data_IF_441043122604
#
_entry.id   IF_441043122604
#
_cell.length_a   1.000
_cell.length_b   1.000
_cell.length_c   1.000
_cell.angle_alpha   90.00
_cell.angle_beta   90.00
_cell.angle_gamma   90.00
#
_symmetry.space_group_name_H-M   'P 1'
#
loop_
_entity.id
_entity.type
_entity.pdbx_description
1 polymer ?
#
# COMPACT_ATOMS: atom_id res chain seq x y z
N UNK A 1 12.14 19.13 13.39
CA UNK A 1 13.25 18.42 14.16
C UNK A 1 12.17 16.89 14.03
N UNK A 2 12.85 16.13 13.02
CA UNK A 2 12.14 14.66 12.62
C UNK A 2 12.73 13.89 13.79
N UNK A 3 11.86 13.32 14.75
CA UNK A 3 12.54 12.23 16.14
C UNK A 3 12.53 11.36 14.95
N UNK A 4 13.48 10.82 14.84
CA UNK A 4 14.15 9.27 14.24
C UNK A 4 13.61 8.27 15.41
N UNK A 5 12.15 7.86 15.83
CA UNK A 5 11.53 7.42 16.20
C UNK A 5 11.85 5.73 15.58
N UNK A 6 12.65 5.05 16.55
CA UNK A 6 13.13 3.49 16.48
C UNK A 6 11.99 3.06 16.44
N UNK A 7 11.99 1.79 15.08
CA UNK A 7 11.32 0.99 14.80
C UNK A 7 11.75 -0.53 15.72
N UNK A 8 9.92 -1.00 16.26
CA UNK A 8 9.62 -2.16 17.42
C UNK A 8 9.03 -3.37 16.96
N UNK A 9 9.37 -4.27 17.38
CA UNK A 9 8.95 -5.43 17.29
C UNK A 9 7.11 -5.24 17.48
N UNK A 10 6.33 -6.19 16.76
CA UNK A 10 5.00 -5.89 17.10
C UNK A 10 4.51 -5.92 18.68
N UNK A 11 5.21 -6.69 19.24
CA UNK A 11 4.56 -7.22 20.78
C UNK A 11 4.77 -5.68 21.48
N UNK A 12 5.91 -5.20 21.01
CA UNK A 12 6.08 -4.05 21.74
C UNK A 12 5.47 -2.24 21.15
N UNK A 13 5.05 -2.38 20.42
CA UNK A 13 3.50 -1.51 20.09
C UNK A 13 2.82 -0.91 21.18
N UNK A 14 2.58 0.74 21.48
CA UNK A 14 1.70 0.91 21.86
C UNK A 14 0.55 0.61 21.71
N UNK A 15 0.02 0.14 20.87
CA UNK A 15 -1.70 -0.31 20.37
C UNK A 15 -1.46 -1.68 20.93
N UNK A 16 -0.59 -2.26 21.30
CA UNK A 16 -0.65 -3.75 21.55
C UNK A 16 -1.01 -4.34 23.23
N UNK A 17 -1.79 -5.09 23.40
CA UNK A 17 -2.25 -5.54 24.81
C UNK A 17 -2.89 -4.30 25.22
N UNK A 18 -3.92 -3.13 24.86
CA UNK A 18 -4.64 -1.89 24.81
C UNK A 18 -6.11 -2.68 25.76
N UNK A 19 -5.87 -2.64 26.92
CA UNK A 19 -7.08 -2.85 28.22
C UNK A 19 -8.18 -2.02 28.15
N UNK A 20 -8.27 -0.88 27.64
CA UNK A 20 -9.55 -0.03 28.19
C UNK A 20 -9.26 1.31 27.52
N UNK A 21 -10.31 1.69 27.00
CA UNK A 21 -10.58 3.08 26.12
C UNK A 21 -9.71 4.15 26.84
N UNK A 22 -9.65 4.25 28.11
CA UNK A 22 -8.77 5.31 29.34
C UNK A 22 -7.58 5.37 28.51
N UNK A 23 -6.46 3.99 28.50
CA UNK A 23 -5.36 3.29 27.82
C UNK A 23 -5.62 3.90 26.43
N UNK A 24 -6.92 3.64 25.64
CA UNK A 24 -6.34 4.32 24.21
C UNK A 24 -6.22 5.09 23.90
N UNK A 25 -7.12 6.37 24.79
CA UNK A 25 -6.85 7.80 24.82
C UNK A 25 -5.79 8.48 24.64
N UNK A 26 -4.83 7.86 25.85
CA UNK A 26 -3.68 7.88 26.14
C UNK A 26 -3.24 8.02 25.07
N UNK A 27 -3.10 7.04 24.39
CA UNK A 27 -2.17 6.12 22.94
C UNK A 27 -2.52 7.08 21.93
N UNK A 28 -3.42 7.38 21.51
CA UNK A 28 -4.21 8.52 20.28
C UNK A 28 -3.70 10.04 20.87
N UNK A 29 -3.30 10.43 21.75
CA UNK A 29 -3.69 11.74 22.45
C UNK A 29 -4.88 12.16 21.94
N UNK A 30 -6.23 11.60 22.72
CA UNK A 30 -7.67 12.53 22.67
C UNK A 30 -8.37 12.64 23.64
N UNK A 31 -9.24 13.18 24.09
CA UNK A 31 -10.09 13.09 25.16
C UNK A 31 -11.31 12.04 25.46
N UNK A 32 -11.64 11.09 26.08
CA UNK A 32 -12.41 10.36 26.12
C UNK A 32 -13.94 11.12 25.51
N UNK A 33 -14.00 12.46 25.41
CA UNK A 33 -15.61 13.11 24.85
C UNK A 33 -15.09 13.02 23.25
N UNK A 34 -13.51 13.23 22.69
CA UNK A 34 -13.38 13.13 21.53
C UNK A 34 -13.46 11.51 20.55
N UNK A 35 -12.97 10.63 21.13
CA UNK A 35 -13.08 9.33 21.28
C UNK A 35 -14.91 8.39 21.34
N UNK A 36 -15.20 9.05 21.86
CA UNK A 36 -16.78 8.86 21.87
C UNK A 36 -17.16 9.74 20.91
N UNK A 37 -17.34 10.87 20.28
CA UNK A 37 -17.60 11.58 19.42
C UNK A 37 -17.36 11.02 17.81
N UNK A 38 -16.14 10.92 17.85
CA UNK A 38 -15.17 10.51 16.34
C UNK A 38 -16.33 9.00 16.28
N UNK A 39 -16.35 7.97 17.07
CA UNK A 39 -16.79 6.58 16.92
C UNK A 39 -18.63 6.96 16.69
N UNK A 40 -19.12 7.86 17.12
CA UNK A 40 -20.52 7.73 17.05
C UNK A 40 -21.25 8.62 15.88
N UNK A 41 -20.02 9.37 15.54
CA UNK A 41 -20.27 10.18 14.18
C UNK A 41 -19.47 9.87 12.94
N UNK A 42 -19.35 8.79 12.99
CA UNK A 42 -17.67 7.82 11.76
C UNK A 42 -18.46 7.68 10.64
N UNK A 43 -19.70 7.91 10.78
CA UNK A 43 -20.46 8.22 9.01
C UNK A 43 -21.30 9.35 8.43
N UNK A 44 -20.47 10.58 8.96
CA UNK A 44 -20.35 11.97 8.47
C UNK A 44 -19.25 12.44 7.99
N UNK A 45 -18.00 12.22 9.29
CA UNK A 45 -16.96 12.66 9.16
C UNK A 45 -16.19 12.34 7.73
N UNK A 46 -16.51 12.05 6.84
CA UNK A 46 -15.83 11.94 5.26
C UNK A 46 -16.41 13.04 4.33
N UNK A 47 -15.66 13.14 3.70
CA UNK A 47 -16.32 14.04 2.19
C UNK A 47 -16.09 13.37 1.01
N UNK A 48 -16.80 13.06 0.19
CA UNK A 48 -17.14 12.43 -1.06
C UNK A 48 -16.73 12.85 -2.25
N UNK A 49 -15.82 12.32 -2.86
CA UNK A 49 -15.90 13.32 -4.42
C UNK A 49 -14.93 12.31 -5.22
N UNK A 50 -14.91 12.90 -6.86
CA UNK A 50 -14.40 11.48 -7.59
C UNK A 50 -13.18 12.14 -8.03
N UNK A 51 -12.04 11.87 -8.53
CA UNK A 51 -11.07 12.09 -9.11
C UNK A 51 -10.90 11.38 -10.51
N UNK A 52 -10.62 12.04 -11.07
CA UNK A 52 -9.99 10.74 -12.69
C UNK A 52 -9.16 10.21 -13.03
N UNK A 53 -9.13 8.54 -13.20
CA UNK A 53 -7.95 8.36 -13.27
C UNK A 53 -7.22 8.37 -14.34
N UNK A 54 -5.72 8.29 -14.81
CA UNK A 54 -5.15 8.26 -15.96
C UNK A 54 -5.99 7.71 -16.84
N UNK A 55 -6.79 6.57 -17.05
CA UNK A 55 -7.69 5.88 -18.12
C UNK A 55 -8.68 6.83 -18.08
N UNK A 56 -9.19 7.77 -17.39
CA UNK A 56 -10.31 8.86 -17.72
C UNK A 56 -11.30 8.13 -17.07
N UNK A 57 -11.68 6.83 -16.57
CA UNK A 57 -12.91 6.23 -15.40
C UNK A 57 -12.17 7.37 -13.85
N UNK A 58 -13.78 7.15 -13.46
CA UNK A 58 -13.50 7.64 -11.80
C UNK A 58 -13.32 7.36 -11.03
N UNK A 59 -12.54 7.66 -9.63
CA UNK A 59 -11.91 7.18 -8.96
C UNK A 59 -12.76 7.97 -7.50
N UNK A 60 -13.61 7.22 -7.05
CA UNK A 60 -14.03 7.46 -5.67
C UNK A 60 -13.25 7.86 -4.49
N UNK A 61 -13.30 9.11 -3.74
CA UNK A 61 -12.55 9.01 -2.66
C UNK A 61 -13.35 9.60 -1.64
N UNK A 62 -12.54 8.85 -0.46
CA UNK A 62 -13.84 8.97 0.84
C UNK A 62 -12.27 9.79 1.61
N UNK A 63 -12.56 11.07 1.96
CA UNK A 63 -11.41 12.06 2.51
C UNK A 63 -12.06 11.88 3.82
N UNK A 64 -11.14 11.50 4.68
CA UNK A 64 -11.73 12.05 6.76
C UNK A 64 -11.47 13.15 6.37
N UNK A 65 -12.48 14.10 7.08
CA UNK A 65 -12.83 15.05 7.98
C UNK A 65 -11.14 15.18 8.85
N UNK A 66 -10.85 16.81 9.21
CA UNK A 66 -9.71 17.02 9.82
C UNK A 66 -9.44 16.12 11.07
N UNK A 67 -10.63 16.06 11.76
CA UNK A 67 -9.94 15.82 13.10
C UNK A 67 -10.07 14.05 13.19
N UNK A 68 -10.75 13.36 12.73
CA UNK A 68 -11.07 11.92 12.46
C UNK A 68 -9.45 11.49 11.55
N UNK A 69 -8.80 12.31 10.81
CA UNK A 69 -7.31 12.37 9.77
C UNK A 69 -6.59 12.55 10.64
N UNK A 70 -6.70 13.20 11.92
CA UNK A 70 -5.12 13.39 12.68
C UNK A 70 -4.94 12.10 13.88
N UNK A 71 -6.38 11.36 13.84
CA UNK A 71 -6.47 10.63 14.53
C UNK A 71 -6.01 9.30 13.82
N UNK A 72 -6.12 8.88 13.02
CA UNK A 72 -5.99 8.02 11.58
C UNK A 72 -4.67 8.00 11.26
N UNK A 73 -3.98 9.18 11.59
CA UNK A 73 -2.29 9.58 11.01
C UNK A 73 -1.78 9.48 11.89
N UNK A 74 -2.31 9.34 13.58
CA UNK A 74 -1.60 8.70 14.69
C UNK A 74 -1.38 7.53 14.70
N UNK A 75 -2.80 6.73 14.62
CA UNK A 75 -2.60 5.42 14.48
C UNK A 75 -1.61 4.99 13.09
N UNK A 76 -1.74 5.29 12.37
CA UNK A 76 -0.92 5.01 11.07
C UNK A 76 0.53 5.17 11.50
N UNK A 77 1.00 6.32 11.95
CA UNK A 77 2.46 6.46 12.89
C UNK A 77 3.13 5.57 13.95
N UNK A 78 2.06 4.93 14.42
CA UNK A 78 2.15 3.92 15.16
C UNK A 78 2.29 2.70 14.13
N UNK A 79 1.49 2.21 13.68
CA UNK A 79 1.67 0.68 13.02
C UNK A 79 2.40 0.88 11.79
N UNK A 80 3.44 2.14 11.34
CA UNK A 80 4.18 2.08 10.64
C UNK A 80 5.44 2.02 11.29
N UNK A 81 5.68 1.67 12.79
CA UNK A 81 6.58 1.57 13.66
C UNK A 81 7.15 0.26 13.93
N UNK A 82 5.97 -0.46 13.32
CA UNK A 82 6.37 -1.94 13.70
C UNK A 82 6.98 -2.75 12.59
N UNK A 83 7.96 -3.17 12.86
CA UNK A 83 9.26 -3.73 11.91
C UNK A 83 8.23 -4.44 10.95
N UNK A 84 8.83 -3.99 9.67
CA UNK A 84 7.97 -4.82 8.63
C UNK A 84 8.63 -5.57 8.14
N UNK A 85 7.52 -7.04 7.56
CA UNK A 85 7.93 -8.03 7.11
C UNK A 85 8.71 -7.51 5.53
N UNK A 86 9.62 -8.78 4.94
CA UNK A 86 10.48 -8.54 4.38
C UNK A 86 10.20 -7.93 2.80
N UNK A 87 8.70 -8.85 2.53
CA UNK A 87 8.13 -8.76 1.44
C UNK A 87 7.23 -8.04 1.04
N UNK A 88 7.03 -7.07 2.20
CA UNK A 88 5.97 -5.51 2.50
C UNK A 88 6.71 -4.52 2.01
N UNK A 89 6.73 -3.85 0.66
CA UNK A 89 7.11 -2.99 -0.11
C UNK A 89 6.93 -1.84 0.17
N UNK A 90 5.39 -1.75 0.61
CA UNK A 90 4.58 -0.26 0.52
C UNK A 90 3.35 -0.60 2.05
N UNK A 91 3.13 0.51 2.37
CA UNK A 91 3.95 1.23 2.65
C UNK A 91 5.12 1.67 3.78
N UNK A 92 6.09 1.08 3.43
CA UNK A 92 7.09 1.13 3.96
C UNK A 92 8.42 2.29 4.02
N UNK A 93 8.19 2.75 4.61
CA UNK A 93 9.56 3.86 4.89
C UNK A 93 11.09 3.29 4.29
N UNK A 94 11.55 3.47 3.40
CA UNK A 94 12.91 3.39 2.73
C UNK A 94 12.62 2.17 1.59
N UNK A 95 11.57 1.64 1.49
CA UNK A 95 11.20 0.73 0.31
C UNK A 95 10.67 1.60 -0.55
N UNK A 96 10.69 1.39 -1.72
CA UNK A 96 10.02 1.69 -2.64
C UNK A 96 9.15 1.18 -4.13
N UNK A 97 8.61 1.83 -5.00
CA UNK A 97 8.10 0.82 -6.15
C UNK A 97 9.66 0.17 -7.18
N UNK A 98 10.86 1.20 -7.07
CA UNK A 98 12.12 0.61 -7.92
C UNK A 98 12.69 -0.28 -6.97
N UNK A 99 13.23 0.13 -5.58
CA UNK A 99 13.35 -1.52 -4.68
C UNK A 99 12.11 -2.83 -4.58
N UNK A 100 11.30 -2.51 -5.02
CA UNK A 100 9.93 -3.89 -5.38
C UNK A 100 10.60 -4.56 -6.56
N UNK A 101 10.63 -3.41 -7.84
CA UNK A 101 10.91 -4.51 -8.66
C UNK A 101 12.29 -4.67 -8.56
N UNK A 102 13.26 -3.89 -8.65
CA UNK A 102 15.09 -4.92 -7.98
C UNK A 102 14.83 -6.30 -7.19
N UNK A 103 13.97 -5.83 -6.34
CA UNK A 103 13.64 -7.43 -5.55
C UNK A 103 13.39 -8.84 -6.65
N UNK A 104 12.83 -8.73 -7.80
CA UNK A 104 12.53 -9.47 -8.97
C UNK A 104 13.32 -9.93 -10.18
N UNK A 105 14.43 -8.69 -9.93
CA UNK A 105 15.90 -8.87 -10.94
C UNK A 105 16.50 -10.24 -10.77
N UNK A 106 16.91 -10.45 -11.94
CA UNK A 106 17.35 -11.75 -12.34
C UNK A 106 16.73 -13.29 -12.60
N UNK A 107 15.81 -12.71 -12.56
CA UNK A 107 14.21 -14.21 -12.16
C UNK A 107 14.11 -14.74 -13.46
N UNK A 108 13.56 -15.33 -13.86
CA UNK A 108 13.15 -16.39 -15.20
C UNK A 108 11.56 -16.03 -15.26
N UNK A 109 11.00 -16.21 -14.24
CA UNK A 109 9.33 -16.40 -14.43
C UNK A 109 8.90 -15.11 -13.47
N UNK A 110 8.25 -14.10 -14.08
CA UNK A 110 7.65 -13.31 -13.09
C UNK A 110 6.38 -13.15 -13.04
N UNK A 111 5.51 -13.03 -12.10
CA UNK A 111 3.91 -13.01 -12.25
C UNK A 111 3.84 -12.14 -10.92
N UNK A 112 2.31 -10.87 -11.46
CA UNK A 112 1.66 -9.95 -11.21
C UNK A 112 0.69 -10.45 -10.67
N UNK A 113 0.04 -10.40 -10.00
CA UNK A 113 -1.19 -10.18 -9.13
C UNK A 113 -2.22 -8.43 -8.77
N UNK A 114 -2.57 -8.17 -9.64
CA UNK A 114 -3.78 -7.02 -9.13
C UNK A 114 -5.15 -6.89 -7.92
N UNK A 115 -4.83 -6.87 -7.21
CA UNK A 115 -6.16 -7.04 -6.16
C UNK A 115 -7.09 -6.07 -6.50
N UNK A 116 -8.41 -5.87 -6.60
CA UNK A 116 -9.39 -5.30 -7.57
C UNK A 116 -9.72 -4.58 -5.78
N UNK A 117 -9.82 -3.04 -5.69
CA UNK A 117 -10.49 -2.07 -5.01
C UNK A 117 -10.41 -2.77 -3.24
N UNK A 118 -8.79 -2.53 -3.22
CA UNK A 118 -8.24 -3.43 -2.28
C UNK A 118 -8.72 -2.60 -0.80
N UNK A 119 -9.03 -1.44 -0.66
CA UNK A 119 -9.36 -0.72 0.44
C UNK A 119 -10.85 -1.15 0.84
N UNK A 120 -11.77 -0.67 -0.57
CA UNK A 120 -13.07 -1.47 -0.42
C UNK A 120 -13.40 -2.25 0.16
N UNK A 121 -12.52 -3.55 -0.63
CA UNK A 121 -12.21 -5.05 -0.42
C UNK A 121 -12.16 -5.29 1.26
N UNK A 122 -11.03 -4.57 1.85
CA UNK A 122 -11.07 -4.83 3.47
C UNK A 122 -11.99 -4.31 4.24
N UNK A 123 -12.89 -5.04 4.98
CA UNK A 123 -14.15 -5.15 5.42
C UNK A 123 -13.35 -4.74 6.88
N UNK A 124 -14.18 -4.37 8.01
CA UNK A 124 -14.33 -3.93 9.52
C UNK A 124 -13.89 -4.80 9.87
N UNK A 125 -14.97 -5.94 10.13
CA UNK A 125 -14.08 -6.97 10.71
C UNK A 125 -13.04 -8.01 10.32
N UNK A 126 -12.00 -7.63 9.75
CA UNK A 126 -10.23 -8.00 9.41
C UNK A 126 -9.90 -6.69 10.36
N UNK A 127 -10.67 -5.34 10.14
CA UNK A 127 -9.32 -4.42 11.07
C UNK A 127 -9.89 -4.64 12.34
N UNK A 128 -10.99 -4.89 12.80
CA UNK A 128 -11.23 -5.51 14.63
C UNK A 128 -10.21 -6.73 14.79
N UNK A 129 -10.49 -8.25 14.01
CA UNK A 129 -9.63 -9.12 14.33
C UNK A 129 -8.25 -8.54 14.38
N UNK A 130 -7.44 -7.53 13.29
CA UNK A 130 -6.18 -7.81 13.56
C UNK A 130 -5.91 -7.36 15.15
N UNK A 131 -6.97 -5.86 15.41
CA UNK A 131 -6.36 -5.56 17.18
C UNK A 131 -6.95 -6.52 17.64
N UNK A 132 -7.88 -6.96 17.98
CA UNK A 132 -8.26 -8.32 18.62
C UNK A 132 -7.22 -9.50 19.10
N UNK A 133 -7.68 -9.87 18.04
CA UNK A 133 -6.12 -11.30 17.56
C UNK A 133 -5.09 -11.16 17.58
N UNK A 134 -4.46 -10.18 16.73
CA UNK A 134 -3.21 -9.95 16.53
C UNK A 134 -2.63 -9.14 17.79
N UNK A 135 -2.75 -7.94 17.82
CA UNK A 135 -2.47 -6.84 18.94
C UNK A 135 -3.23 -7.22 19.93
N UNK A 136 -4.34 -8.02 20.22
CA UNK A 136 -4.35 -8.28 21.67
C UNK A 136 -4.82 -7.45 22.81
N UNK A 137 -5.76 -6.38 21.58
CA UNK A 137 -6.66 -5.29 22.59
C UNK A 137 -7.92 -6.17 23.03
N UNK A 138 -8.59 -5.37 23.94
CA UNK A 138 -9.72 -5.49 24.58
C UNK A 138 -11.09 -5.53 23.60
N UNK A 139 -12.11 -6.54 23.61
CA UNK A 139 -12.94 -6.02 22.01
C UNK A 139 -13.52 -4.90 22.41
N UNK A 140 -14.02 -3.91 23.31
CA UNK A 140 -14.65 -2.92 22.98
C UNK A 140 -13.31 -1.65 22.69
N UNK A 141 -11.95 -2.00 22.68
CA UNK A 141 -11.13 -1.11 22.34
C UNK A 141 -10.85 -1.24 20.76
N UNK A 142 -10.67 -2.64 20.44
CA UNK A 142 -10.71 -3.14 18.62
C UNK A 142 -11.59 -2.72 17.65
N UNK A 143 -13.74 -2.66 18.71
CA UNK A 143 -14.35 -1.97 18.10
C UNK A 143 -14.29 -0.62 17.88
N UNK A 144 -13.74 0.35 18.85
CA UNK A 144 -13.50 1.60 18.81
C UNK A 144 -12.53 1.97 17.65
N UNK A 145 -10.93 1.06 17.69
CA UNK A 145 -10.35 1.01 16.63
C UNK A 145 -10.79 0.78 15.11
N UNK A 146 -11.58 -0.24 14.78
CA UNK A 146 -12.25 -0.39 13.42
C UNK A 146 -12.90 0.59 13.51
N UNK A 147 -14.23 1.21 14.61
CA UNK A 147 -14.44 2.40 14.19
C UNK A 147 -14.23 3.60 13.42
N UNK A 148 -12.93 4.03 14.35
CA UNK A 148 -11.90 4.81 13.57
C UNK A 148 -11.34 4.67 12.28
N UNK A 149 -11.29 3.03 12.11
CA UNK A 149 -10.42 3.42 10.91
C UNK A 149 -11.31 3.02 9.41
N UNK A 150 -12.89 2.67 9.55
CA UNK A 150 -13.58 2.78 9.04
C UNK A 150 -14.17 3.24 8.61
N UNK A 151 -14.91 3.37 7.48
CA UNK A 151 -16.39 3.93 6.52
C UNK A 151 -17.01 3.19 6.08
N UNK A 152 -18.25 3.86 6.28
CA UNK A 152 -19.22 2.21 5.45
C UNK A 152 -18.87 0.69 5.27
N UNK A 153 -18.22 0.24 6.31
CA UNK A 153 -17.94 -1.04 6.17
C UNK A 153 -16.57 -1.37 6.07
N UNK A 154 -15.93 -0.59 5.37
CA UNK A 154 -14.50 -0.98 4.79
C UNK A 154 -13.57 0.45 5.02
N UNK A 155 -12.33 0.30 4.82
CA UNK A 155 -10.84 1.35 4.70
C UNK A 155 -11.57 2.08 3.55
N UNK A 156 -11.51 3.48 4.02
CA UNK A 156 -11.45 4.34 3.33
C UNK A 156 -10.61 4.43 2.49
N UNK A 157 -10.84 5.10 0.63
CA UNK A 157 -9.80 5.40 0.05
C UNK A 157 -8.88 7.18 0.19
N UNK A 158 -9.19 7.87 1.12
CA UNK A 158 -8.72 8.95 0.97
C UNK A 158 -7.92 8.96 2.67
N UNK A 159 -8.03 7.84 3.63
CA UNK A 159 -7.61 7.94 4.39
C UNK A 159 -6.11 7.39 4.86
N UNK A 160 -5.05 8.14 5.52
CA UNK A 160 -4.03 8.43 6.18
C UNK A 160 -3.45 6.88 6.66
N UNK A 161 -4.21 6.32 6.95
CA UNK A 161 -4.14 4.53 7.70
C UNK A 161 -4.45 3.74 6.81
N UNK A 162 -5.46 3.61 6.11
CA UNK A 162 -6.33 3.04 5.01
C UNK A 162 -4.94 1.99 4.55
N UNK A 163 -3.73 2.68 4.00
CA UNK A 163 -2.40 1.81 3.17
C UNK A 163 -1.73 0.59 3.99
N UNK A 164 -1.62 1.21 5.43
CA UNK A 164 -1.12 0.81 6.34
C UNK A 164 -1.95 -0.62 6.96
N UNK A 165 -3.23 -0.73 7.34
CA UNK A 165 -3.94 -0.89 8.19
C UNK A 165 -4.52 -2.44 6.88
N UNK A 166 -4.62 -1.91 5.84
CA UNK A 166 -5.19 -3.25 4.60
C UNK A 166 -3.86 -3.97 4.88
N UNK A 167 -2.71 -4.22 5.02
CA UNK A 167 -2.03 -4.78 5.14
C UNK A 167 -2.26 -5.74 6.22
N UNK A 168 -2.24 -4.88 7.44
CA UNK A 168 -2.48 -5.54 9.14
C UNK A 168 -3.30 -6.31 9.24
N UNK A 169 -4.63 -6.01 8.53
CA UNK A 169 -6.12 -6.43 8.64
C UNK A 169 -5.86 -7.70 7.70
N UNK A 170 -4.71 -7.72 6.55
CA UNK A 170 -4.62 -9.22 5.95
C UNK A 170 -3.46 -9.94 6.35
N UNK A 171 -3.05 -9.88 7.81
CA UNK A 171 -1.87 -10.35 8.21
C UNK A 171 -1.84 -11.94 7.99
N UNK A 172 -2.55 -12.20 8.72
CA UNK A 172 -2.45 -14.04 8.92
C UNK A 172 -2.11 -14.36 6.96
N UNK A 173 -3.25 -13.76 5.94
CA UNK A 173 -3.32 -14.27 4.56
C UNK A 173 -1.74 -13.58 3.90
N UNK A 174 -0.83 -12.68 4.53
CA UNK A 174 0.16 -12.46 4.13
C UNK A 174 1.20 -13.45 4.14
N UNK A 175 1.32 -13.54 5.86
CA UNK A 175 2.14 -14.63 6.30
C UNK A 175 1.81 -15.97 5.72
N UNK A 176 0.69 -16.49 5.40
CA UNK A 176 0.87 -17.73 4.88
C UNK A 176 0.78 -17.95 3.39
N UNK A 177 1.06 -16.75 2.38
CA UNK A 177 1.45 -16.81 1.50
C UNK A 177 2.70 -16.51 1.51
N UNK A 178 3.50 -15.58 2.18
CA UNK A 178 5.04 -16.10 2.49
C UNK A 178 5.31 -16.83 2.58
N UNK A 179 4.97 -17.81 3.90
CA UNK A 179 5.38 -19.27 4.11
C UNK A 179 5.32 -20.33 2.75
N UNK A 180 4.35 -20.46 1.79
CA UNK A 180 4.14 -21.18 0.80
C UNK A 180 5.04 -20.46 0.17
N UNK A 181 5.65 -18.94 -0.39
CA UNK A 181 6.58 -18.85 -1.80
C UNK A 181 7.94 -19.12 -0.76
N UNK A 182 8.32 -18.90 0.57
CA UNK A 182 9.20 -19.48 1.00
C UNK A 182 9.81 -21.04 1.06
N UNK A 183 9.02 -21.40 0.92
CA UNK A 183 8.66 -23.28 0.77
C UNK A 183 9.28 -23.80 -0.10
N UNK A 184 8.81 -23.03 -1.54
CA UNK A 184 8.73 -23.43 -2.76
C UNK A 184 10.18 -22.35 -3.32
N UNK A 185 10.95 -21.83 -3.06
CA UNK A 185 12.26 -20.94 -2.78
C UNK A 185 11.53 -19.72 -3.87
N UNK A 186 10.20 -19.49 -3.64
CA UNK A 186 10.07 -17.76 -4.76
C UNK A 186 9.96 -16.28 -4.15
N UNK A 187 10.82 -15.51 -4.54
CA UNK A 187 10.30 -14.26 -4.18
C UNK A 187 9.24 -13.71 -4.12
N UNK A 188 8.59 -13.26 -3.14
CA UNK A 188 7.47 -12.19 -3.11
C UNK A 188 7.67 -11.23 -2.30
N UNK A 189 7.05 -10.04 -3.17
CA UNK A 189 6.50 -8.51 -2.77
C UNK A 189 5.38 -8.22 -2.62
N UNK A 190 4.87 -7.47 -1.98
CA UNK A 190 3.55 -6.63 -1.81
C UNK A 190 3.53 -4.94 -1.90
N UNK A 191 3.05 -4.79 -2.92
CA UNK A 191 3.30 -3.14 -2.97
C UNK A 191 1.84 -2.94 -3.09
N UNK A 192 0.90 -2.60 -1.95
CA UNK A 192 -0.12 -1.74 -1.43
C UNK A 192 -0.99 -3.30 -2.27
N UNK A 193 -1.86 -2.96 -3.70
CA UNK A 193 -2.83 -3.71 -4.24
C UNK A 193 -1.73 -4.62 -5.34
N UNK A 194 -0.60 -4.98 -5.97
CA UNK A 194 0.41 -5.29 -6.30
C UNK A 194 1.32 -6.55 -5.53
N UNK A 195 0.70 -7.53 -6.11
CA UNK A 195 1.45 -9.13 -5.69
C UNK A 195 2.31 -9.63 -6.72
N UNK A 196 3.36 -9.44 -6.25
CA UNK A 196 4.82 -9.70 -7.40
C UNK A 196 5.48 -11.17 -6.90
N UNK A 197 5.33 -12.26 -7.46
CA UNK A 197 5.77 -13.33 -7.70
C UNK A 197 6.57 -13.90 -8.45
N UNK A 198 8.08 -14.14 -8.57
CA UNK A 198 9.12 -14.38 -8.98
C UNK A 198 9.84 -16.07 -8.33
N UNK A 199 10.54 -16.31 -9.93
CA UNK A 199 11.57 -17.72 -9.70
C UNK A 199 12.02 -18.37 -10.79
N UNK A 200 12.86 -19.12 -10.76
CA UNK A 200 13.53 -19.43 -11.71
C UNK A 200 12.23 -20.87 -12.33
N UNK A 201 11.18 -21.52 -11.33
CA UNK A 201 10.26 -22.18 -12.04
C UNK A 201 9.06 -21.66 -11.02
N UNK A 202 7.68 -21.34 -11.36
CA UNK A 202 6.83 -21.46 -10.57
C UNK A 202 5.82 -22.11 -10.97
N UNK A 203 5.63 -22.96 -10.05
CA UNK A 203 4.36 -24.21 -9.77
C UNK A 203 3.34 -23.39 -10.04
N UNK A 204 2.06 -24.08 -11.05
CA UNK A 204 0.95 -23.73 -11.25
C UNK A 204 0.19 -23.89 -9.92
N UNK A 205 0.35 -25.37 -9.34
CA UNK A 205 -0.42 -25.58 -7.90
C UNK A 205 0.11 -24.69 -7.14
N UNK A 206 1.37 -24.16 -6.62
CA UNK A 206 1.80 -23.41 -5.69
C UNK A 206 1.04 -21.88 -5.68
N UNK A 207 0.90 -21.32 -7.16
CA UNK A 207 0.25 -20.40 -7.24
C UNK A 207 -1.29 -20.17 -7.45
N UNK A 208 -2.01 -21.62 -7.59
CA UNK A 208 -2.89 -21.57 -7.77
C UNK A 208 -3.87 -21.52 -5.84
N UNK A 209 -2.70 -22.40 -5.41
CA UNK A 209 -3.24 -22.23 -3.42
C UNK A 209 -2.88 -20.66 -2.94
N UNK A 210 -1.80 -20.11 -3.70
CA UNK A 210 -1.50 -18.70 -3.23
C UNK A 210 -2.72 -17.53 -3.16
N UNK A 211 -3.56 -18.20 -4.97
CA UNK A 211 -4.43 -17.20 -5.40
C UNK A 211 -6.11 -17.61 -4.02
N UNK A 212 -6.09 -19.17 -4.26
CA UNK A 212 -7.11 -19.74 -2.83
C UNK A 212 -6.81 -19.14 -1.90
N UNK A 213 -5.93 -18.61 -1.02
CA UNK A 213 -5.57 -18.48 0.25
C UNK A 213 -5.90 -16.99 0.04
N UNK A 214 -5.71 -15.75 -1.31
CA UNK A 214 -6.31 -14.33 -0.97
C UNK A 214 -7.43 -14.22 -1.60
N UNK A 215 -8.13 -15.35 -2.06
CA UNK A 215 -9.59 -15.30 -2.80
C UNK A 215 -10.41 -15.50 -1.22
N UNK A 216 -9.60 -16.46 -0.34
CA UNK A 216 -10.46 -16.85 1.04
C UNK A 216 -10.52 -15.84 1.92
N UNK A 217 -10.02 -14.65 1.88
CA UNK A 217 -10.15 -13.37 2.37
C UNK A 217 -10.93 -12.85 2.21
N UNK A 218 -11.51 -12.56 0.89
CA UNK A 218 -12.63 -11.77 0.16
C UNK A 218 -11.97 -11.16 -0.37
N UNK A 219 -10.57 -10.90 -0.62
CA UNK A 219 -10.01 -10.46 -1.85
C UNK A 219 -10.21 -10.99 -3.27
N UNK A 220 -9.96 -10.15 -4.30
CA UNK A 220 -9.93 -11.00 -5.70
C UNK A 220 -9.60 -9.90 -6.85
N UNK A 221 -8.29 -10.44 -7.52
CA UNK A 221 -7.83 -9.83 -7.93
C UNK A 221 -8.44 -9.44 -9.55
N UNK A 222 -8.19 -8.69 -10.21
CA UNK A 222 -8.77 -8.49 -11.47
C UNK A 222 -7.65 -7.95 -12.72
N UNK A 223 -6.55 -8.18 -12.76
CA UNK A 223 -5.35 -8.17 -13.49
C UNK A 223 -4.57 -9.37 -12.77
N UNK A 224 -3.78 -9.77 -13.91
CA UNK A 224 -3.28 -10.84 -13.61
C UNK A 224 -1.58 -10.87 -15.05
N UNK A 225 -0.56 -10.37 -14.55
CA UNK A 225 0.51 -10.46 -15.49
C UNK A 225 1.32 -11.22 -15.55
N UNK A 226 1.80 -12.21 -16.31
CA UNK A 226 2.78 -13.60 -16.75
C UNK A 226 3.73 -13.22 -17.04
N UNK A 227 4.89 -13.23 -17.18
CA UNK A 227 6.62 -13.02 -18.07
C UNK A 227 7.35 -14.09 -17.57
N UNK A 228 7.90 -14.82 -18.57
CA UNK A 228 8.41 -15.93 -19.06
C UNK A 228 9.45 -15.47 -19.84
N UNK A 229 11.01 -15.68 -19.61
CA UNK A 229 12.04 -15.92 -19.92
C UNK A 229 12.18 -14.56 -21.03
N UNK A 230 11.55 -13.65 -20.49
CA UNK A 230 11.57 -12.09 -21.20
C UNK A 230 11.01 -10.56 -20.37
N UNK A 231 11.80 -9.59 -20.81
CA UNK A 231 11.60 -8.30 -19.68
C UNK A 231 9.91 -8.52 -18.73
N UNK A 232 10.18 -8.14 -17.35
CA UNK A 232 8.50 -7.55 -16.82
C UNK A 232 8.62 -6.34 -15.84
N UNK A 233 7.38 -5.98 -16.38
CA UNK A 233 7.42 -4.64 -15.92
C UNK A 233 6.38 -5.53 -14.27
N UNK A 234 6.98 -4.61 -13.40
CA UNK A 234 6.69 -4.44 -11.98
C UNK A 234 6.49 -3.56 -11.31
N UNK A 235 5.35 -2.87 -11.15
CA UNK A 235 5.39 -1.47 -10.09
C UNK A 235 5.75 -0.05 -11.20
N UNK A 236 5.52 -0.85 -12.52
CA UNK A 236 6.06 0.47 -13.14
C UNK A 236 7.12 0.88 -13.70
N UNK A 237 8.49 -0.18 -13.10
CA UNK A 237 9.70 -0.70 -13.98
C UNK A 237 9.53 -1.54 -14.58
N UNK A 238 10.63 -1.38 -15.72
CA UNK A 238 11.15 -2.73 -16.59
C UNK A 238 12.51 -3.38 -15.64
N UNK A 239 11.96 -4.69 -15.84
CA UNK A 239 13.19 -5.57 -15.25
C UNK A 239 13.32 -6.53 -16.84
N UNK A 240 15.10 -6.39 -16.96
CA UNK A 240 15.33 -7.04 -17.90
C UNK A 240 16.69 -7.91 -17.36
N UNK A 241 17.10 -8.67 -17.27
CA UNK A 241 17.69 -10.06 -17.10
C UNK A 241 17.82 -9.12 -15.46
N UNK A 242 19.33 -8.98 -15.16
CA UNK A 242 19.24 -8.15 -13.61
C UNK A 242 19.12 -6.58 -14.17
N UNK A 243 18.70 -6.35 -14.98
CA UNK A 243 18.95 -4.72 -14.83
C UNK A 243 17.72 -4.08 -14.87
N UNK A 244 17.37 -2.79 -14.50
CA UNK A 244 16.38 -2.28 -14.24
C UNK A 244 15.62 -0.93 -15.25
N UNK A 245 15.09 -0.92 -15.92
CA UNK A 245 14.47 0.15 -16.99
C UNK A 245 13.00 0.71 -16.70
N UNK A 246 13.26 1.88 -16.99
CA UNK A 246 12.20 2.87 -17.75
C UNK A 246 11.03 2.36 -18.41
N UNK A 247 10.08 2.15 -18.58
CA UNK A 247 9.28 1.95 -19.47
C UNK A 247 9.10 2.63 -20.74
N UNK A 248 9.14 2.49 -21.78
CA UNK A 248 9.37 3.35 -23.48
C UNK A 248 8.62 4.09 -23.36
N UNK A 249 7.64 3.90 -22.47
CA UNK A 249 6.05 5.29 -22.41
C UNK A 249 6.49 6.19 -21.86
N UNK A 250 7.11 5.91 -20.70
CA UNK A 250 7.71 7.27 -19.72
C UNK A 250 8.66 8.14 -20.98
N UNK A 251 9.58 7.35 -21.92
CA UNK A 251 10.90 7.95 -22.38
C UNK A 251 9.74 8.79 -23.28
N UNK A 252 9.18 8.11 -24.38
CA UNK A 252 8.14 8.68 -25.05
C UNK A 252 7.37 9.96 -24.70
N UNK A 253 6.95 10.23 -23.33
CA UNK A 253 6.33 10.75 -22.62
C UNK A 253 7.37 12.15 -22.48
N UNK A 254 8.47 11.76 -22.41
CA UNK A 254 9.56 13.02 -22.15
C UNK A 254 9.75 14.02 -23.05
N UNK A 255 9.88 12.53 -24.33
CA UNK A 255 10.13 13.57 -26.24
C UNK A 255 8.59 13.89 -26.48
N UNK A 256 7.66 14.18 -26.30
CA UNK A 256 6.57 14.23 -26.21
C UNK A 256 6.47 16.06 -25.20
N UNK A 257 6.21 15.56 -24.04
CA UNK A 257 6.14 17.21 -23.31
C UNK A 257 7.71 17.87 -23.59
N UNK A 258 8.80 17.49 -23.73
CA UNK A 258 10.03 18.10 -24.83
C UNK A 258 9.59 19.47 -25.68
N UNK A 259 8.92 18.20 -26.83
CA UNK A 259 8.81 18.59 -27.77
C UNK A 259 6.96 19.88 -28.01
N UNK A 260 6.55 19.35 -27.15
CA UNK A 260 5.49 20.70 -26.35
C UNK A 260 6.04 21.81 -25.94
N UNK A 261 6.73 22.24 -25.09
CA UNK A 261 8.08 22.79 -24.74
C UNK A 261 8.09 23.77 -25.19
N UNK A 262 8.62 23.63 -27.00
CA UNK A 262 9.13 23.97 -27.70
C UNK A 262 7.81 24.66 -28.55
N UNK A 263 6.96 24.78 -28.21
CA UNK A 263 5.97 25.63 -29.13
C UNK A 263 5.72 26.58 -28.09
N UNK A 264 4.80 28.10 -28.83
CA UNK A 264 4.07 28.90 -27.89
C UNK A 264 2.85 28.48 -27.37
N UNK A 265 3.16 28.66 -25.87
CA UNK A 265 2.14 28.01 -25.11
C UNK A 265 1.44 29.19 -24.03
N UNK A 266 0.99 29.19 -23.49
CA UNK A 266 0.25 29.92 -21.68
C UNK A 266 1.61 29.58 -21.02
N UNK A 267 1.72 30.51 -19.96
CA UNK A 267 2.47 30.72 -18.87
C UNK A 267 2.01 29.20 -17.91
N UNK A 268 0.84 29.02 -18.03
CA UNK A 268 0.35 28.20 -17.09
C UNK A 268 0.55 26.58 -17.53
N UNK A 269 0.08 25.74 -18.96
CA UNK A 269 0.71 25.20 -20.05
C UNK A 269 2.14 24.79 -20.01
N UNK A 270 2.96 25.86 -19.73
CA UNK A 270 4.28 25.77 -19.79
C UNK A 270 4.62 25.20 -18.03
N UNK A 271 4.26 26.12 -17.16
CA UNK A 271 4.53 25.27 -15.51
C UNK A 271 4.09 23.87 -15.83
N UNK A 272 2.77 23.30 -16.37
CA UNK A 272 2.36 22.03 -16.56
C UNK A 272 3.46 21.36 -16.53
N UNK A 273 4.02 21.45 -18.01
CA UNK A 273 4.83 20.95 -18.67
C UNK A 273 6.00 20.17 -17.78
N UNK A 274 6.76 21.47 -17.32
CA UNK A 274 7.58 21.53 -16.82
C UNK A 274 7.46 20.79 -15.82
N UNK A 275 6.34 20.85 -14.85
CA UNK A 275 6.41 19.49 -14.06
C UNK A 275 6.25 18.42 -14.05
N UNK A 276 5.67 18.22 -15.32
CA UNK A 276 5.22 16.38 -15.51
C UNK A 276 6.77 16.38 -15.84
N UNK A 277 7.69 16.72 -16.80
CA UNK A 277 8.73 16.66 -17.20
C UNK A 277 9.90 16.66 -15.80
N UNK A 278 9.96 17.04 -14.88
CA UNK A 278 10.79 17.01 -13.73
C UNK A 278 10.18 15.94 -12.97
N UNK A 279 9.38 15.05 -13.49
CA UNK A 279 8.60 13.90 -12.11
C UNK A 279 9.03 12.97 -13.60
N UNK A 280 8.87 12.56 -14.53
CA UNK A 280 9.36 11.81 -14.78
C UNK A 280 11.10 12.02 -15.28
N UNK A 281 11.82 12.81 -15.00
CA UNK A 281 12.93 13.10 -14.74
C UNK A 281 13.90 12.50 -13.35
N UNK A 282 12.49 12.52 -12.42
CA UNK A 282 12.78 11.82 -11.13
C UNK A 282 12.85 10.70 -11.15
N UNK A 283 11.92 10.16 -11.61
CA UNK A 283 12.15 8.85 -12.02
C UNK A 283 12.53 8.18 -12.13
N UNK A 284 13.31 8.65 -13.51
CA UNK A 284 14.91 8.16 -13.95
C UNK A 284 15.86 8.17 -13.31
N UNK A 285 15.75 9.19 -12.75
CA UNK A 285 17.11 9.06 -11.33
C UNK A 285 16.61 7.85 -10.61
N UNK A 286 15.99 7.70 -9.99
CA UNK A 286 15.57 6.92 -8.97
C UNK A 286 16.16 5.29 -9.99
N UNK A 287 15.19 4.76 -10.88
CA UNK A 287 15.66 3.53 -11.62
C UNK A 287 17.58 3.52 -11.57
N UNK A 288 17.68 4.29 -12.10
CA UNK A 288 19.52 4.60 -12.22
C UNK A 288 19.89 4.54 -11.29
N UNK A 289 19.81 5.33 -9.98
CA UNK A 289 20.29 5.03 -9.34
C UNK A 289 20.37 3.46 -7.94
N UNK A 290 19.44 2.59 -8.86
CA UNK A 290 19.51 1.41 -8.03
C UNK A 290 19.88 0.53 -9.16
N UNK A 291 20.42 0.80 -10.48
CA UNK A 291 20.83 -0.24 -11.18
C UNK A 291 22.28 -0.01 -11.18
N UNK A 292 22.71 0.86 -10.89
CA UNK A 292 24.52 1.21 -10.54
C UNK A 292 25.08 1.10 -9.56
N UNK A 293 24.20 0.05 -8.54
CA UNK A 293 24.53 -0.82 -7.44
C UNK A 293 24.28 -2.32 -7.38
#
# INVERSE_FOLDING_TARGET
MRINQKAYALHQSPLFKVRSKKRLCAVLRISPGDLRQLTKSHGVLYSEFEVEKKDGSPRGVENPRRDLKLVQARIARLLSRITPPDYLFCPVKGRSYVSNAAHHAGQRIVRCLDIRKYFPSTPSRRVYWFFHSVMQCERDVAAALASLATYKGHLPTGSPLSPIMAFFAHYDVWEAVAALCKANGYRLTVYIDDVTISGASLSPSVIWDVKRIIHGAGLRYHKEKHFVDRPAEVTGVVIEGVNLRPPNRHLKSITETRKALGRKLSSKRITELESRLTGLQGTLAQIAAHDAK
#
